data_IF_536709335105
#
_entry.id   IF_536709335105
#
_cell.length_a   1.000
_cell.length_b   1.000
_cell.length_c   1.000
_cell.angle_alpha   90.00
_cell.angle_beta   90.00
_cell.angle_gamma   90.00
#
_symmetry.space_group_name_H-M   'P 1'
#
loop_
_entity.id
_entity.type
_entity.pdbx_description
1 polymer ?
#
# COMPACT_ATOMS: atom_id res chain seq x y z
N UNK A 1 30.02 -51.93 -1.98
CA UNK A 1 29.97 -50.66 -1.53
C UNK A 1 29.60 -49.65 -2.12
N UNK A 2 29.30 -48.58 -2.49
CA UNK A 2 28.75 -47.22 -1.70
C UNK A 2 29.32 -46.43 -2.44
N UNK A 3 28.78 -45.10 -3.18
CA UNK A 3 27.48 -44.78 -2.66
C UNK A 3 27.09 -43.30 -3.34
N UNK A 4 25.94 -42.56 -3.51
CA UNK A 4 25.21 -41.63 -3.66
C UNK A 4 26.45 -40.60 -3.42
N UNK A 5 26.09 -38.83 -4.02
CA UNK A 5 27.02 -37.95 -4.08
C UNK A 5 26.42 -36.92 -4.82
N UNK A 6 25.26 -36.66 -4.04
CA UNK A 6 24.79 -35.15 -3.95
C UNK A 6 23.74 -34.40 -5.23
N UNK A 7 22.74 -34.10 -4.69
CA UNK A 7 21.09 -33.88 -5.12
C UNK A 7 21.55 -32.27 -5.19
N UNK A 8 21.03 -31.55 -6.28
CA UNK A 8 20.95 -30.03 -6.22
C UNK A 8 19.75 -29.86 -5.07
N UNK A 9 20.36 -28.78 -4.27
CA UNK A 9 18.79 -28.19 -3.45
C UNK A 9 19.28 -26.60 -3.81
N UNK A 10 17.95 -26.01 -5.10
CA UNK A 10 18.05 -25.03 -4.80
C UNK A 10 17.17 -24.54 -4.07
N UNK A 11 17.75 -23.23 -3.35
CA UNK A 11 17.11 -22.76 -2.20
C UNK A 11 15.97 -21.84 -3.04
N UNK A 12 14.31 -22.58 -2.39
CA UNK A 12 13.60 -22.12 -2.28
C UNK A 12 13.60 -21.03 -1.18
N UNK A 13 13.54 -19.59 -1.59
CA UNK A 13 13.17 -18.65 -0.93
C UNK A 13 11.59 -18.85 -0.49
N UNK A 14 11.76 -18.55 0.66
CA UNK A 14 10.14 -18.60 1.51
C UNK A 14 9.31 -18.01 0.38
N UNK A 15 8.02 -18.21 0.29
CA UNK A 15 7.58 -16.87 -0.91
C UNK A 15 7.20 -15.78 0.09
N UNK A 16 7.54 -15.09 -0.56
CA UNK A 16 6.79 -13.52 0.00
C UNK A 16 5.85 -13.56 -0.04
N UNK A 17 4.88 -13.21 1.13
CA UNK A 17 4.12 -12.69 1.41
C UNK A 17 3.26 -11.41 0.81
N UNK A 18 2.54 -11.29 -0.07
CA UNK A 18 2.14 -9.69 -0.64
C UNK A 18 1.17 -9.49 0.07
N UNK A 19 1.68 -8.32 0.81
CA UNK A 19 1.07 -7.61 1.33
C UNK A 19 -0.26 -6.82 0.53
N UNK A 20 -1.22 -7.29 -0.81
CA UNK A 20 -2.12 -7.03 -1.22
C UNK A 20 -3.47 -7.31 -0.88
N UNK A 21 -4.41 -6.30 -0.24
CA UNK A 21 -5.60 -6.53 0.15
C UNK A 21 -5.72 -5.04 0.59
N UNK A 22 -7.15 -5.54 1.04
CA UNK A 22 -7.88 -4.70 2.58
C UNK A 22 -7.18 -4.58 3.82
N UNK A 23 -6.83 -3.48 4.09
CA UNK A 23 -6.35 -2.68 5.51
C UNK A 23 -7.54 -2.91 6.30
N UNK A 24 -8.45 -2.01 5.81
CA UNK A 24 -9.45 -1.91 6.69
C UNK A 24 -10.83 -0.73 5.77
N UNK A 25 -11.49 -1.16 5.90
CA UNK A 25 -13.02 -0.73 5.27
C UNK A 25 -13.52 0.39 5.92
N UNK A 26 -14.02 1.91 4.73
CA UNK A 26 -15.11 2.09 5.97
C UNK A 26 -16.75 2.03 5.55
N UNK A 27 -17.58 1.64 6.22
CA UNK A 27 -19.04 1.28 6.18
C UNK A 27 -19.89 1.73 4.75
N UNK A 28 -19.51 3.08 4.76
CA UNK A 28 -20.04 3.45 3.42
C UNK A 28 -19.83 3.71 2.26
N UNK A 29 -20.45 3.60 1.05
CA UNK A 29 -19.56 3.33 -0.42
C UNK A 29 -19.35 4.95 -0.73
N UNK A 30 -19.84 5.96 -0.15
CA UNK A 30 -19.71 7.52 -0.05
C UNK A 30 -17.98 7.76 0.25
N UNK A 31 -17.38 7.18 1.01
CA UNK A 31 -16.39 7.49 1.43
C UNK A 31 -14.99 7.42 0.25
N UNK A 32 -14.14 7.66 0.35
CA UNK A 32 -13.08 7.77 -0.52
C UNK A 32 -12.31 6.80 0.00
N UNK A 33 -11.53 6.22 -0.99
CA UNK A 33 -10.65 4.72 -0.92
C UNK A 33 -9.31 5.32 -1.39
N UNK A 34 -8.39 4.80 -0.21
CA UNK A 34 -7.14 5.22 -0.34
C UNK A 34 -6.10 3.77 -0.58
N UNK A 35 -5.46 3.96 -1.44
CA UNK A 35 -4.22 3.49 -2.17
C UNK A 35 -3.06 3.17 -1.71
N UNK A 36 -2.74 1.94 -1.14
CA UNK A 36 -1.55 2.12 -0.37
C UNK A 36 -0.22 1.64 -1.26
N UNK A 37 0.40 1.90 -2.21
CA UNK A 37 1.39 0.58 -2.54
C UNK A 37 2.45 1.36 -1.93
N UNK A 38 3.33 -0.13 -1.56
CA UNK A 38 3.91 -0.62 -0.70
C UNK A 38 4.69 -2.44 -1.05
N UNK A 39 5.44 -2.41 -0.61
CA UNK A 39 6.14 -3.80 -0.42
C UNK A 39 6.14 -4.44 0.80
N UNK A 40 6.05 -5.54 1.16
CA UNK A 40 7.19 -6.65 2.04
C UNK A 40 8.45 -5.39 2.99
N UNK A 41 8.11 -5.67 4.42
CA UNK A 41 9.31 -5.08 4.87
C UNK A 41 9.07 -3.76 4.73
N UNK A 42 8.62 -2.88 4.09
CA UNK A 42 8.54 -1.36 3.70
C UNK A 42 8.42 -0.56 5.41
N UNK A 43 9.04 -0.19 5.96
CA UNK A 43 9.23 0.66 7.02
C UNK A 43 8.30 1.76 7.13
N UNK A 44 8.35 2.75 6.06
CA UNK A 44 8.35 3.65 5.68
C UNK A 44 6.89 3.79 5.42
N UNK A 45 6.17 2.61 4.83
CA UNK A 45 4.78 2.00 4.63
C UNK A 45 4.30 2.86 5.69
N UNK A 46 4.53 1.62 6.69
CA UNK A 46 3.91 1.57 8.75
C UNK A 46 3.69 2.93 9.11
N UNK A 47 4.20 3.91 8.92
CA UNK A 47 4.57 5.12 9.27
C UNK A 47 3.26 6.01 8.78
N UNK A 48 2.91 5.42 7.27
CA UNK A 48 1.87 6.04 6.97
C UNK A 48 0.58 5.79 6.71
N UNK A 49 0.80 4.23 6.91
CA UNK A 49 -0.52 3.73 7.40
C UNK A 49 -1.07 4.07 8.95
N UNK A 50 0.29 4.30 10.03
CA UNK A 50 -0.29 5.07 11.24
C UNK A 50 -1.21 6.07 11.43
N UNK A 51 -0.63 6.92 9.95
CA UNK A 51 -1.22 8.32 10.17
C UNK A 51 -2.43 8.01 9.64
N UNK A 52 -2.84 6.95 8.66
CA UNK A 52 -4.02 7.41 8.37
C UNK A 52 -5.18 6.84 8.91
N UNK A 53 -4.45 5.67 9.95
CA UNK A 53 -5.24 4.87 10.94
C UNK A 53 -5.91 5.65 11.97
N UNK A 54 -4.72 6.76 12.22
CA UNK A 54 -5.48 7.97 13.42
C UNK A 54 -6.45 8.55 13.03
N UNK A 55 -6.46 9.33 11.45
CA UNK A 55 -7.65 10.01 11.37
C UNK A 55 -9.35 9.14 10.63
N UNK A 56 -8.86 7.83 10.95
CA UNK A 56 -10.04 7.20 10.17
C UNK A 56 -11.50 7.92 10.77
N UNK A 57 -11.54 7.81 12.05
CA UNK A 57 -12.56 8.12 13.20
C UNK A 57 -12.95 9.62 12.92
N UNK A 58 -12.36 10.62 12.78
CA UNK A 58 -12.76 11.88 12.32
C UNK A 58 -12.91 11.99 10.50
N UNK A 59 -12.17 11.02 9.71
CA UNK A 59 -12.40 11.58 8.40
C UNK A 59 -12.50 9.56 8.10
N UNK A 60 -13.63 9.24 7.89
CA UNK A 60 -13.53 7.69 7.31
C UNK A 60 -13.11 7.33 5.94
N UNK A 61 -12.45 6.31 5.59
CA UNK A 61 -12.39 5.91 4.29
C UNK A 61 -11.62 4.42 4.59
N UNK A 62 -11.52 3.88 3.63
CA UNK A 62 -10.89 2.51 3.18
C UNK A 62 -9.84 2.82 2.67
N UNK A 63 -9.06 1.87 3.14
CA UNK A 63 -7.12 1.69 3.06
C UNK A 63 -7.28 0.51 2.36
N UNK A 64 -6.60 0.56 1.14
CA UNK A 64 -6.03 -0.69 0.28
C UNK A 64 -4.97 -0.61 -0.27
N UNK A 65 -3.75 -1.58 0.26
CA UNK A 65 -2.50 -2.02 0.33
C UNK A 65 -2.59 -2.89 -0.96
N UNK A 66 -1.58 -2.17 -2.35
CA UNK A 66 -0.83 -2.68 -3.27
C UNK A 66 0.65 -3.13 -3.27
N UNK A 67 0.57 -4.21 -2.94
CA UNK A 67 2.06 -4.64 -2.99
C UNK A 67 2.69 -4.71 -4.41
N UNK A 68 3.46 -3.80 -4.40
CA UNK A 68 4.46 -3.40 -5.94
C UNK A 68 5.21 -4.70 -6.27
N UNK A 69 5.31 -5.45 -5.71
CA UNK A 69 6.11 -6.62 -6.07
C UNK A 69 5.72 -7.81 -6.70
N UNK A 70 4.00 -7.96 -6.42
CA UNK A 70 3.21 -9.00 -6.87
C UNK A 70 3.23 -9.31 -8.39
N UNK A 71 3.48 -10.24 -8.88
CA UNK A 71 3.75 -10.67 -10.32
C UNK A 71 2.89 -9.70 -11.65
N UNK A 72 1.26 -9.68 -11.07
CA UNK A 72 0.25 -9.13 -11.68
C UNK A 72 0.65 -7.49 -11.98
N UNK A 73 1.62 -6.72 -11.04
CA UNK A 73 1.69 -5.93 -10.64
C UNK A 73 3.01 -5.01 -10.90
N UNK A 74 3.77 -5.87 -11.93
CA UNK A 74 4.87 -5.08 -12.28
C UNK A 74 4.88 -3.40 -13.16
N UNK A 75 4.00 -3.27 -13.68
CA UNK A 75 3.88 -2.23 -13.99
C UNK A 75 3.88 -0.96 -12.93
N UNK A 76 3.24 -1.22 -11.42
CA UNK A 76 3.40 -0.38 -10.51
C UNK A 76 4.93 -0.36 -9.96
N UNK A 77 5.47 -1.89 -10.21
CA UNK A 77 6.81 -2.03 -9.22
C UNK A 77 7.70 -0.73 -10.63
N UNK A 78 7.40 -0.70 -11.81
CA UNK A 78 8.58 0.02 -12.80
C UNK A 78 8.58 1.01 -12.39
N UNK A 79 6.89 1.99 -12.00
CA UNK A 79 7.12 2.98 -11.99
C UNK A 79 6.86 3.83 -10.04
N UNK A 80 6.95 2.59 -9.40
CA UNK A 80 6.96 3.36 -7.53
C UNK A 80 8.02 2.23 -7.00
N UNK A 81 8.68 2.00 -7.63
CA UNK A 81 10.15 1.09 -6.76
C UNK A 81 10.84 1.68 -5.92
N UNK A 82 11.34 2.77 -6.19
CA UNK A 82 12.07 3.89 -5.52
C UNK A 82 11.17 4.83 -5.04
N UNK A 83 9.63 5.33 -4.90
CA UNK A 83 8.83 6.19 -4.64
C UNK A 83 8.00 5.81 -3.55
N UNK A 84 8.37 4.12 -3.08
CA UNK A 84 7.01 4.00 -2.34
C UNK A 84 7.56 4.18 -0.59
N UNK A 85 6.17 4.69 0.04
CA UNK A 85 5.16 4.38 -0.12
C UNK A 85 4.76 5.53 -1.28
N UNK A 86 3.66 5.16 -2.36
CA UNK A 86 2.75 5.97 -2.59
C UNK A 86 1.39 5.49 -2.65
N UNK A 87 0.41 7.08 -2.46
CA UNK A 87 -1.10 7.34 -2.11
C UNK A 87 -1.81 7.57 -3.04
N UNK A 88 -2.99 6.84 -3.52
CA UNK A 88 -3.68 7.16 -4.45
C UNK A 88 -4.94 7.57 -3.73
N UNK A 89 -5.99 8.66 -4.21
CA UNK A 89 -7.23 8.54 -3.67
C UNK A 89 -8.54 7.96 -4.68
N UNK A 90 -8.89 7.14 -4.80
CA UNK A 90 -9.53 6.40 -6.28
C UNK A 90 -8.37 6.33 -7.31
N UNK A 91 -8.51 6.95 -8.47
CA UNK A 91 -7.84 6.93 -9.91
C UNK A 91 -6.72 8.07 -9.38
N UNK A 92 -6.64 8.81 -8.39
CA UNK A 92 -6.01 10.55 -8.35
C UNK A 92 -4.50 10.13 -7.79
N UNK A 93 -3.43 10.55 -8.08
CA UNK A 93 -2.43 9.87 -7.39
C UNK A 93 -2.55 11.52 -5.89
N UNK A 94 -2.14 11.14 -4.70
CA UNK A 94 -2.33 11.98 -3.74
C UNK A 94 -0.62 12.73 -3.55
N UNK A 95 -0.35 11.56 -2.74
CA UNK A 95 1.46 11.80 -2.73
C UNK A 95 2.33 10.85 -2.54
N UNK A 96 3.43 11.08 -1.55
CA UNK A 96 4.61 9.84 -1.99
C UNK A 96 5.48 10.24 -0.82
N UNK A 97 6.25 8.99 -0.40
CA UNK A 97 7.36 9.36 0.83
C UNK A 97 6.82 9.22 2.16
N UNK A 98 5.81 10.84 1.83
CA UNK A 98 5.52 11.09 3.50
C UNK A 98 3.90 11.56 3.59
N UNK A 99 3.15 11.24 4.72
CA UNK A 99 1.88 11.89 4.88
C UNK A 99 2.05 12.15 6.55
N UNK A 100 1.55 13.65 6.97
CA UNK A 100 1.41 14.09 7.84
C UNK A 100 -0.56 13.78 7.96
N UNK A 101 -0.78 13.96 9.86
CA UNK A 101 -2.00 14.00 9.88
C UNK A 101 -2.72 14.70 9.52
N UNK A 102 -2.19 16.10 9.52
CA UNK A 102 -3.13 17.38 8.63
C UNK A 102 -2.95 17.21 7.51
N UNK A 103 -1.81 16.75 6.69
CA UNK A 103 -2.14 16.67 4.99
C UNK A 103 -3.07 15.43 4.99
N UNK A 104 -3.25 14.19 5.76
CA UNK A 104 -4.03 13.03 5.64
C UNK A 104 -5.79 13.63 5.91
N UNK A 105 -6.12 14.24 6.85
CA UNK A 105 -7.28 14.88 6.91
C UNK A 105 -7.79 15.65 5.90
N UNK A 106 -7.08 16.50 5.38
CA UNK A 106 -6.93 17.45 4.34
C UNK A 106 -7.70 16.45 3.41
N UNK A 107 -6.46 15.92 2.51
CA UNK A 107 -7.21 15.20 1.26
C UNK A 107 -8.14 14.57 1.37
N UNK A 108 -8.47 13.65 2.58
CA UNK A 108 -9.85 12.93 2.83
C UNK A 108 -10.87 13.82 2.79
N UNK A 109 -11.10 14.79 3.19
CA UNK A 109 -12.14 16.01 3.24
C UNK A 109 -12.40 16.29 1.81
N UNK A 110 -11.72 16.39 1.23
CA UNK A 110 -11.69 17.02 -0.12
C UNK A 110 -12.24 16.54 -1.21
N UNK A 111 -11.67 14.92 -0.82
CA UNK A 111 -11.97 13.41 -1.37
C UNK A 111 -13.85 13.07 -0.89
N UNK A 112 -13.90 13.04 -0.36
CA UNK A 112 -15.40 12.92 0.41
C UNK A 112 -16.32 13.92 0.09
N UNK A 113 -15.65 15.14 -0.22
CA UNK A 113 -16.37 16.22 -1.12
C UNK A 113 -16.47 16.18 -2.40
N UNK A 114 -15.79 15.73 -2.94
CA UNK A 114 -15.44 15.15 -4.57
C UNK A 114 -14.62 16.53 -5.03
N UNK A 115 -13.99 17.01 -4.11
CA UNK A 115 -13.21 18.37 -4.87
C UNK A 115 -11.64 17.57 -4.84
N UNK A 116 -11.36 16.55 -4.43
CA UNK A 116 -9.67 16.29 -4.94
C UNK A 116 -9.38 16.15 -5.69
N UNK A 117 -8.24 16.97 -5.87
CA UNK A 117 -7.31 17.39 -7.33
C UNK A 117 -5.90 17.37 -6.87
N UNK A 118 -5.21 16.30 -8.01
CA UNK A 118 -3.97 16.09 -7.71
C UNK A 118 -3.07 17.31 -8.58
#
# INVERSE_FOLDING_TARGET
EDGDGGGGNGGGGAPRISVTGIVYSSPSTSDPVVRLYTKDGCTLCDKVKDVLASVRSSNPHTLEAVDITDPDKAHWYSKYKWDIPVLRIGDAYWTKHRLTVEEAARGLREASGGTFQE
#
